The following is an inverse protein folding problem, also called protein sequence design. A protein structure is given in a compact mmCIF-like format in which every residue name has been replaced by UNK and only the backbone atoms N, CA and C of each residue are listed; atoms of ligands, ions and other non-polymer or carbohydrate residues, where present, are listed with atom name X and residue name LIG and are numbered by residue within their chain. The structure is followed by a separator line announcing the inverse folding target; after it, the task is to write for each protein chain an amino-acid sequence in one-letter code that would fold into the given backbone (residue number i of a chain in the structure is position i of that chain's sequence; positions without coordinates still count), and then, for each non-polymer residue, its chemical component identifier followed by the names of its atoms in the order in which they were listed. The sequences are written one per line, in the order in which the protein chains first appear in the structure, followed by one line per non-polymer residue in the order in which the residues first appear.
data_IF_467144922441
#
_entry.id   IF_467144922441
#
_cell.length_a   1.000
_cell.length_b   1.000
_cell.length_c   1.000
_cell.angle_alpha   90.00
_cell.angle_beta   90.00
_cell.angle_gamma   90.00
#
_symmetry.space_group_name_H-M   'P 1'
#
loop_
_entity.id
_entity.type
_entity.pdbx_description
1 polymer ?
#
# COMPACT_ATOMS: atom_id res chain seq x y z
N UNK A 1 2.99 9.60 7.41
CA UNK A 1 3.94 8.61 6.82
C UNK A 1 3.62 7.28 6.63
N UNK A 2 2.43 6.84 7.73
CA UNK A 2 1.96 5.37 7.49
C UNK A 2 0.63 5.50 6.23
N UNK A 3 0.02 6.65 6.43
CA UNK A 3 -1.60 7.10 5.63
C UNK A 3 -0.85 7.79 4.23
N UNK A 4 0.13 8.24 4.20
CA UNK A 4 0.42 8.39 2.74
C UNK A 4 0.82 7.47 1.84
N UNK A 5 1.49 6.33 2.71
CA UNK A 5 2.05 5.08 2.12
C UNK A 5 0.76 4.38 1.78
N UNK A 6 -0.38 4.22 2.25
CA UNK A 6 -1.29 3.32 2.48
C UNK A 6 -2.28 3.94 1.27
N UNK A 7 -2.46 5.37 0.57
CA UNK A 7 -3.05 6.35 -0.03
C UNK A 7 -1.98 6.05 -0.89
N UNK A 8 -1.29 6.32 -1.11
CA UNK A 8 0.09 6.03 -2.84
C UNK A 8 -0.58 4.50 -3.03
N UNK A 9 -0.53 3.28 -2.27
CA UNK A 9 -0.51 2.00 -2.69
C UNK A 9 -2.03 2.17 -3.39
N UNK A 10 -2.50 3.04 -2.59
CA UNK A 10 -4.52 2.33 -2.76
C UNK A 10 -4.60 3.41 -5.01
N UNK A 11 -4.50 4.18 -4.06
CA UNK A 11 -4.25 5.60 -5.46
C UNK A 11 -4.13 5.01 -6.92
N UNK A 12 -2.55 4.56 -6.30
CA UNK A 12 -1.37 4.83 -7.23
C UNK A 12 -0.62 5.82 -7.15
N UNK A 13 0.42 6.25 -7.29
CA UNK A 13 1.47 7.57 -7.50
C UNK A 13 2.41 7.00 -8.83
N UNK A 14 2.45 8.17 -9.67
CA UNK A 14 3.22 8.00 -10.87
C UNK A 14 2.28 7.35 -12.06
N UNK A 15 3.38 6.24 -12.59
CA UNK A 15 3.48 5.39 -12.95
C UNK A 15 2.80 4.47 -12.51
N UNK A 16 2.70 3.80 -11.21
CA UNK A 16 2.48 2.95 -10.15
C UNK A 16 1.39 2.95 -10.36
N UNK A 17 0.31 1.61 -10.46
CA UNK A 17 -1.06 1.28 -11.13
C UNK A 17 -1.93 1.39 -9.48
N UNK A 18 -2.67 1.85 -9.46
CA UNK A 18 -4.23 1.78 -8.25
C UNK A 18 -4.19 0.30 -7.55
N UNK A 19 -3.45 0.32 -6.63
CA UNK A 19 -3.53 -1.68 -5.89
C UNK A 19 -2.93 -2.39 -6.28
N UNK A 20 -1.38 -2.19 -7.02
CA UNK A 20 -0.56 -2.80 -8.09
C UNK A 20 -1.36 -2.84 -9.42
N UNK A 21 -2.57 -2.85 -9.52
CA UNK A 21 -2.97 -2.87 -11.07
C UNK A 21 -3.86 -4.34 -10.69
N UNK A 22 -4.47 -5.06 -9.36
CA UNK A 22 -5.27 -5.80 -9.11
C UNK A 22 -6.67 -5.27 -8.07
N UNK A 23 -7.67 -4.26 -9.45
CA UNK A 23 -8.79 -4.11 -8.99
C UNK A 23 -9.62 -5.04 -7.74
N UNK A 24 -9.41 -6.39 -7.80
CA UNK A 24 -10.17 -7.12 -6.92
C UNK A 24 -9.94 -6.97 -5.19
N UNK A 25 -8.50 -6.48 -5.17
CA UNK A 25 -8.35 -6.23 -3.46
C UNK A 25 -9.04 -5.00 -2.57
N UNK A 26 -9.46 -5.66 -1.83
CA UNK A 26 -10.30 -4.13 -1.12
C UNK A 26 -8.94 -3.21 -0.50
N UNK A 27 -9.11 -2.38 -0.13
CA UNK A 27 -8.52 -0.77 0.27
C UNK A 27 -7.69 -1.55 1.74
N UNK A 28 -8.38 -2.35 2.70
CA UNK A 28 -8.14 -3.03 3.97
C UNK A 28 -7.21 -4.04 3.58
N UNK A 29 -6.85 -5.11 2.50
CA UNK A 29 -5.71 -5.99 2.14
C UNK A 29 -4.43 -5.38 1.69
N UNK A 30 -5.14 -4.36 0.70
CA UNK A 30 -3.83 -3.04 0.63
C UNK A 30 -2.99 -2.63 1.56
N UNK A 31 -3.81 -2.00 2.40
CA UNK A 31 -3.14 -1.57 3.83
C UNK A 31 -2.52 -2.44 5.10
N UNK A 32 -2.64 -3.36 4.74
CA UNK A 32 -2.68 -4.61 6.13
C UNK A 32 -1.28 -5.05 5.13
N UNK A 33 -0.99 -5.41 3.83
CA UNK A 33 -0.04 -5.93 3.12
C UNK A 33 1.17 -4.58 3.00
N UNK A 34 0.78 -3.23 2.61
CA UNK A 34 1.69 -2.05 2.88
C UNK A 34 2.27 -2.10 4.48
N UNK A 35 1.60 -2.28 5.34
CA UNK A 35 2.30 -2.15 6.75
C UNK A 35 2.85 -3.42 7.47
N UNK A 36 2.44 -4.28 6.68
CA UNK A 36 3.53 -5.77 6.24
C UNK A 36 5.07 -5.45 5.87
N UNK A 37 5.16 -5.27 4.64
CA UNK A 37 5.68 -4.85 3.91
C UNK A 37 7.11 -3.93 4.65
N UNK A 38 6.25 -2.89 5.09
CA UNK A 38 7.05 -1.84 5.65
C UNK A 38 8.00 -2.50 7.30
N UNK A 39 7.35 -3.42 7.82
CA UNK A 39 7.53 -3.73 8.89
C UNK A 39 8.38 -4.74 8.57
N UNK A 40 8.45 -5.68 7.46
CA UNK A 40 9.54 -6.45 7.18
C UNK A 40 11.00 -6.06 6.95
N UNK A 41 10.74 -4.66 6.37
CA UNK A 41 11.79 -3.65 5.67
C UNK A 41 12.64 -3.33 7.22
N UNK A 42 12.14 -3.47 7.60
CA UNK A 42 12.96 -2.90 8.90
C UNK A 42 12.60 -1.36 9.65
N UNK A 43 11.25 -1.10 8.87
CA UNK A 43 10.35 0.23 9.37
C UNK A 43 9.45 -0.37 10.65
N UNK A 44 8.95 0.36 11.39
CA UNK A 44 8.10 0.23 12.32
C UNK A 44 6.33 1.24 11.63
N UNK A 45 5.65 0.73 11.17
CA UNK A 45 4.36 1.42 11.16
C UNK A 45 3.27 1.28 11.53
#
# INVERSE_FOLDING_TARGET
GKDLLIKNAIMGIRMMPAKGGNEKLTDEEVAAAVISMANASGGKL
#
